data_IF_812067443659
#
_entry.id   IF_812067443659
#
_cell.length_a   1.000
_cell.length_b   1.000
_cell.length_c   1.000
_cell.angle_alpha   90.00
_cell.angle_beta   90.00
_cell.angle_gamma   90.00
#
_symmetry.space_group_name_H-M   'P 1'
#
loop_
_entity.id
_entity.type
_entity.pdbx_description
1 polymer ?
#
# COMPACT_ATOMS: atom_id res chain seq x y z
N UNK A 1 1.36 11.13 17.19
CA UNK A 1 1.26 11.09 15.68
C UNK A 1 0.59 10.44 14.87
N UNK A 2 0.06 9.29 15.86
CA UNK A 2 -0.22 8.29 14.87
C UNK A 2 -1.87 8.26 14.26
N UNK A 3 -2.88 9.13 14.48
CA UNK A 3 -4.02 9.73 14.21
C UNK A 3 -3.62 10.52 12.54
N UNK A 4 -2.73 11.37 12.35
CA UNK A 4 -2.50 11.89 11.50
C UNK A 4 -1.99 11.07 10.40
N UNK A 5 -0.57 9.90 10.96
CA UNK A 5 -0.16 8.99 9.94
C UNK A 5 -1.25 7.96 9.30
N UNK A 6 -2.13 7.67 10.34
CA UNK A 6 -3.80 6.63 9.93
C UNK A 6 -4.52 7.38 8.78
N UNK A 7 -4.82 8.87 8.80
CA UNK A 7 -5.77 9.49 8.02
C UNK A 7 -5.22 9.45 6.70
N UNK A 8 -3.60 9.70 6.78
CA UNK A 8 -2.79 9.82 5.59
C UNK A 8 -2.68 8.48 4.60
N UNK A 9 -2.60 7.33 5.68
CA UNK A 9 -2.96 6.51 4.98
C UNK A 9 -4.20 5.77 4.66
N UNK A 10 -5.17 6.30 5.43
CA UNK A 10 -6.54 5.56 4.51
C UNK A 10 -6.58 6.84 2.96
N UNK A 11 -6.22 8.13 2.93
CA UNK A 11 -6.17 9.18 2.30
C UNK A 11 -5.54 8.46 0.80
N UNK A 12 -4.12 7.73 1.44
CA UNK A 12 -3.51 6.77 0.01
C UNK A 12 -3.94 6.09 -0.66
N UNK A 13 -4.98 4.66 0.30
CA UNK A 13 -5.46 4.27 0.02
C UNK A 13 -6.36 4.60 -1.15
N UNK A 14 -7.37 5.54 -1.30
CA UNK A 14 -8.19 5.94 -2.55
C UNK A 14 -7.22 6.59 -3.34
N UNK A 15 -5.89 7.27 -3.13
CA UNK A 15 -4.92 7.79 -3.80
C UNK A 15 -4.25 6.57 -5.22
N UNK A 16 -4.03 5.55 -4.44
CA UNK A 16 -3.67 4.55 -4.57
C UNK A 16 -4.24 3.49 -5.70
N UNK A 17 -5.71 3.74 -5.37
CA UNK A 17 -6.56 3.03 -6.60
C UNK A 17 -6.78 3.42 -7.48
N UNK A 18 -7.11 4.79 -7.69
CA UNK A 18 -7.61 6.11 -8.30
C UNK A 18 -6.18 6.06 -9.51
N UNK A 19 -4.99 6.40 -8.42
CA UNK A 19 -3.63 5.86 -9.45
C UNK A 19 -3.60 4.62 -10.51
N UNK A 20 -3.61 3.46 -9.57
CA UNK A 20 -3.76 2.46 -10.42
C UNK A 20 -4.72 2.43 -11.70
N UNK A 21 -5.63 2.28 -11.75
CA UNK A 21 -6.70 2.53 -13.04
C UNK A 21 -6.82 3.67 -13.47
N UNK A 22 -6.48 4.95 -13.17
CA UNK A 22 -6.41 5.67 -14.21
C UNK A 22 -5.43 6.26 -14.46
N UNK A 23 -4.07 5.31 -14.11
CA UNK A 23 -2.12 5.96 -15.13
C UNK A 23 -2.08 4.24 -15.12
N UNK A 24 -2.01 3.37 -14.22
CA UNK A 24 -1.21 2.48 -14.31
C UNK A 24 -1.63 1.56 -15.16
N UNK A 25 -2.79 0.86 -15.26
CA UNK A 25 -3.71 0.35 -16.35
C UNK A 25 -3.91 0.97 -17.45
N UNK A 26 -4.17 2.38 -18.21
CA UNK A 26 -3.86 2.61 -19.84
C UNK A 26 -2.52 2.73 -19.94
N UNK A 27 -1.57 2.28 -19.03
CA UNK A 27 -0.29 2.48 -19.26
C UNK A 27 0.31 0.95 -19.80
N UNK A 28 -0.57 0.09 -19.23
CA UNK A 28 -0.30 -1.19 -19.50
C UNK A 28 -1.12 -1.79 -20.81
N UNK A 29 -1.56 -1.22 -20.81
CA UNK A 29 -2.95 -1.67 -22.13
C UNK A 29 -1.86 -0.80 -23.57
N UNK A 30 -1.38 -0.24 -23.58
CA UNK A 30 -0.07 0.71 -24.33
C UNK A 30 0.68 -0.44 -25.02
N UNK A 31 1.00 -1.39 -23.72
CA UNK A 31 2.26 -2.34 -23.79
C UNK A 31 1.68 -4.03 -24.10
N UNK A 32 0.22 -4.20 -23.91
CA UNK A 32 -0.10 -5.31 -23.87
C UNK A 32 -1.92 -4.88 -23.91
N UNK A 33 -1.97 -6.52 -24.60
CA UNK A 33 -3.64 -6.19 -25.16
C UNK A 33 -4.25 -7.73 -24.08
N UNK A 34 -2.92 -8.66 -23.51
CA UNK A 34 -3.50 -9.78 -22.82
C UNK A 34 -4.64 -8.96 -21.79
N UNK A 35 -5.86 -9.69 -21.28
CA UNK A 35 -6.82 -9.41 -20.34
C UNK A 35 -6.45 -9.97 -19.32
N UNK A 36 -5.96 -10.78 -19.18
CA UNK A 36 -5.24 -11.72 -17.84
C UNK A 36 -4.03 -10.91 -17.30
N UNK A 37 -3.03 -10.30 -17.91
CA UNK A 37 -1.90 -9.65 -17.13
C UNK A 37 -3.01 -8.20 -16.61
N UNK A 38 -3.80 -7.20 -17.50
CA UNK A 38 -4.63 -6.10 -17.11
C UNK A 38 -5.50 -6.53 -15.95
N UNK A 39 -6.19 -7.50 -15.42
CA UNK A 39 -6.47 -8.12 -14.91
C UNK A 39 -6.33 -8.04 -13.39
N UNK A 40 -5.49 -9.13 -13.96
CA UNK A 40 -3.83 -9.33 -12.72
C UNK A 40 -3.56 -7.91 -11.99
N UNK A 41 -3.04 -6.98 -12.55
CA UNK A 41 -2.74 -5.71 -12.25
C UNK A 41 -4.02 -4.85 -11.69
N UNK A 42 -4.95 -4.64 -11.90
CA UNK A 42 -6.26 -4.48 -11.40
C UNK A 42 -6.71 -4.98 -9.80
N UNK A 43 -6.63 -6.49 -10.04
CA UNK A 43 -6.67 -6.92 -8.82
C UNK A 43 -6.03 -6.32 -7.56
N UNK A 44 -4.23 -6.72 -8.07
CA UNK A 44 -3.40 -5.78 -7.41
C UNK A 44 -3.13 -4.94 -6.50
N UNK A 45 -4.06 -3.80 -7.76
CA UNK A 45 -4.41 -2.43 -7.04
C UNK A 45 -5.59 -2.43 -6.17
N UNK A 46 -6.48 -3.28 -6.30
CA UNK A 46 -7.35 -3.19 -5.56
C UNK A 46 -6.96 -3.83 -4.02
N UNK A 47 -6.23 -5.04 -3.76
CA UNK A 47 -5.57 -5.47 -2.82
C UNK A 47 -5.32 -4.52 -1.94
N UNK A 48 -3.99 -4.11 -3.17
CA UNK A 48 -2.79 -2.90 -2.37
C UNK A 48 -4.10 -1.62 -1.29
N UNK A 49 -5.01 -1.37 -2.22
CA UNK A 49 -5.63 -0.16 -1.75
C UNK A 49 -6.64 -0.38 0.01
N UNK A 50 -7.70 -1.80 -0.74
CA UNK A 50 -8.12 -2.15 0.42
C UNK A 50 -7.50 -2.56 2.18
N UNK A 51 -5.94 -3.14 1.59
CA UNK A 51 -5.45 -3.43 2.77
C UNK A 51 -4.82 -2.19 3.36
N UNK A 52 -4.48 -1.19 2.28
CA UNK A 52 -3.77 0.05 3.46
C UNK A 52 -4.89 0.37 3.98
N UNK A 53 -6.26 0.78 3.54
CA UNK A 53 -7.69 1.35 3.96
C UNK A 53 -7.50 0.49 5.45
N UNK A 54 -7.86 -0.80 5.36
CA UNK A 54 -8.02 -1.36 6.56
C UNK A 54 -6.80 -1.02 7.79
N UNK A 55 -5.17 -0.96 7.46
CA UNK A 55 -4.22 -0.71 7.95
C UNK A 55 -4.68 0.99 8.34
N UNK A 56 -4.80 1.45 7.77
CA UNK A 56 -5.29 2.92 8.00
C UNK A 56 -6.14 3.53 9.17
N UNK A 57 -7.04 2.55 9.06
CA UNK A 57 -8.28 2.90 9.78
C UNK A 57 -7.97 1.87 11.54
N UNK A 58 -7.07 0.72 11.37
CA UNK A 58 -6.62 -0.18 12.75
C UNK A 58 -5.59 1.43 13.28
N UNK A 59 -4.59 1.75 12.34
CA UNK A 59 -3.91 2.79 13.00
C UNK A 59 -4.87 3.95 13.83
N UNK A 60 -5.69 4.17 12.89
CA UNK A 60 -6.41 5.74 13.63
C UNK A 60 -7.54 5.23 14.49
N UNK A 61 -8.06 3.98 14.75
CA UNK A 61 -8.61 3.49 16.02
C UNK A 61 -7.54 3.48 17.05
N UNK A 62 -6.70 2.78 16.59
CA UNK A 62 -5.89 2.28 17.98
C UNK A 62 -5.02 3.91 18.31
N UNK A 63 -4.38 4.74 17.43
CA UNK A 63 -4.12 5.79 18.13
C UNK A 63 -5.16 6.59 18.76
N UNK A 64 -6.17 6.18 18.48
CA UNK A 64 -7.66 7.10 19.40
C UNK A 64 -7.90 6.45 20.59
N UNK A 65 -7.11 5.51 20.78
CA UNK A 65 -7.23 4.53 22.37
C UNK A 65 -8.66 3.79 22.46
N UNK A 66 -9.17 3.85 20.77
CA UNK A 66 -10.91 3.39 20.86
C UNK A 66 -10.18 1.40 21.03
N UNK A 67 -9.28 1.32 20.61
CA UNK A 67 -9.01 -0.45 20.34
C UNK A 67 -7.11 -0.05 20.84
N UNK A 68 -7.22 -1.68 21.55
CA UNK A 68 -5.32 -2.17 21.58
C UNK A 68 -5.05 -2.91 21.01
N UNK A 69 -3.72 -2.53 20.72
CA UNK A 69 -2.89 -4.46 20.22
C UNK A 69 -1.90 -4.17 20.89
N UNK A 70 -2.41 -5.00 21.77
CA UNK A 70 -1.19 -5.25 22.89
C UNK A 70 0.59 -6.36 22.29
N UNK A 71 1.06 -5.78 22.78
CA UNK A 71 2.57 -6.87 22.50
C UNK A 71 3.20 -6.42 21.26
N UNK A 72 3.13 -8.15 20.68
CA UNK A 72 3.20 -7.63 19.00
C UNK A 72 2.48 -7.68 17.96
N UNK A 73 1.57 -7.26 18.85
CA UNK A 73 0.06 -7.18 17.80
C UNK A 73 0.50 -5.58 17.25
N UNK A 74 0.66 -4.53 17.74
CA UNK A 74 1.11 -3.23 17.71
C UNK A 74 2.33 -3.24 16.00
N UNK A 75 3.08 -4.14 15.54
CA UNK A 75 3.71 -4.44 14.73
C UNK A 75 2.94 -4.64 13.06
N UNK A 76 1.72 -5.50 13.70
CA UNK A 76 0.63 -6.34 12.38
C UNK A 76 0.74 -5.09 11.27
N UNK A 77 -0.04 -3.43 11.59
CA UNK A 77 0.11 -2.69 10.64
C UNK A 77 0.84 -2.38 10.04
N UNK A 78 2.47 -2.28 10.22
CA UNK A 78 3.67 -1.88 9.96
C UNK A 78 3.81 -3.30 8.91
N UNK A 79 3.77 -4.68 9.62
CA UNK A 79 4.25 -6.09 8.74
C UNK A 79 3.43 -6.11 7.74
N UNK A 80 2.00 -6.12 7.66
CA UNK A 80 1.28 -6.03 6.61
C UNK A 80 1.62 -5.47 5.36
N UNK A 81 1.71 -4.04 5.75
CA UNK A 81 2.20 -3.03 4.65
C UNK A 81 3.92 -3.46 3.97
N UNK A 82 4.24 -4.26 4.81
CA UNK A 82 5.80 -4.63 4.45
C UNK A 82 5.61 -5.71 3.79
N UNK A 83 5.07 -6.55 4.36
CA UNK A 83 5.04 -7.89 3.20
C UNK A 83 3.89 -7.86 2.10
N UNK A 84 3.35 -6.89 1.57
CA UNK A 84 2.78 -6.30 0.51
C UNK A 84 3.62 -5.52 -0.66
N UNK A 85 4.58 -4.49 0.41
CA UNK A 85 5.59 -3.80 -0.15
C UNK A 85 6.35 -4.56 -1.40
N UNK A 86 7.13 -5.85 -0.15
CA UNK A 86 7.96 -6.36 -1.06
C UNK A 86 7.96 -7.28 -1.64
N UNK A 87 6.46 -7.96 -1.76
CA UNK A 87 5.52 -8.81 -2.69
C UNK A 87 5.24 -8.03 -4.04
N UNK A 88 4.92 -6.72 -4.03
CA UNK A 88 5.01 -6.25 -4.83
C UNK A 88 6.13 -5.60 -5.42
N UNK A 89 7.37 -5.45 -4.78
CA UNK A 89 8.50 -5.46 -5.82
C UNK A 89 8.82 -6.45 -5.72
N UNK A 90 9.28 -7.26 -5.20
CA UNK A 90 9.80 -9.04 -6.02
C UNK A 90 8.73 -9.26 -7.24
N UNK A 91 7.60 -9.12 -7.66
CA UNK A 91 6.81 -9.05 -8.73
C UNK A 91 7.21 -8.47 -9.88
N UNK A 92 7.56 -6.57 -9.47
CA UNK A 92 7.55 -5.97 -10.42
C UNK A 92 9.67 -6.22 -10.71
N UNK A 93 10.24 -6.38 -10.14
CA UNK A 93 11.56 -6.33 -10.32
C UNK A 93 12.05 -7.16 -11.46
N UNK A 94 11.40 -8.84 -10.75
CA UNK A 94 12.01 -10.20 -11.29
C UNK A 94 11.08 -10.61 -12.63
N UNK A 95 9.71 -10.66 -12.48
CA UNK A 95 8.56 -11.25 -13.35
C UNK A 95 8.20 -10.16 -14.00
N UNK A 96 7.31 -8.79 -13.99
CA UNK A 96 6.78 -8.15 -14.71
C UNK A 96 8.07 -6.81 -14.71
N UNK A 97 9.14 -6.99 -15.33
CA UNK A 97 9.78 -5.59 -15.41
C UNK A 97 9.44 -4.41 -16.33
N UNK A 98 8.23 -4.64 -17.38
CA UNK A 98 7.69 -3.94 -17.52
C UNK A 98 6.66 -2.78 -16.46
N UNK A 99 6.28 -3.46 -15.85
CA UNK A 99 5.41 -2.92 -15.02
C UNK A 99 6.19 -1.85 -13.94
N UNK A 100 7.81 -2.56 -13.96
CA UNK A 100 8.66 -1.54 -12.63
C UNK A 100 8.60 0.13 -12.61
N UNK A 101 8.82 0.42 -14.03
CA UNK A 101 8.82 1.77 -14.15
C UNK A 101 7.86 2.46 -13.58
N UNK A 102 6.64 2.05 -14.06
CA UNK A 102 5.14 2.22 -13.58
C UNK A 102 4.64 2.51 -12.45
N UNK A 103 5.30 1.86 -11.59
CA UNK A 103 5.16 1.33 -10.45
C UNK A 103 5.57 1.81 -9.21
N UNK A 104 7.15 2.55 -9.30
CA UNK A 104 7.92 3.42 -8.94
C UNK A 104 7.76 4.53 -8.18
N UNK A 105 6.50 5.27 -8.44
CA UNK A 105 6.50 6.62 -7.71
C UNK A 105 5.06 5.78 -6.43
N UNK A 106 4.83 4.88 -6.51
CA UNK A 106 3.97 4.03 -5.79
C UNK A 106 4.48 3.73 -4.93
N UNK A 107 5.95 2.57 -5.22
CA UNK A 107 6.97 2.09 -3.94
C UNK A 107 7.22 3.42 -3.57
N UNK A 108 7.88 4.48 -3.79
CA UNK A 108 8.02 5.69 -3.21
C UNK A 108 7.48 6.34 -1.83
N UNK A 109 5.96 6.33 -2.44
CA UNK A 109 5.50 6.64 -1.20
C UNK A 109 4.50 5.74 -0.13
N UNK A 110 5.05 4.32 -0.73
CA UNK A 110 5.02 3.17 0.38
C UNK A 110 5.78 3.33 1.49
N UNK A 111 7.25 3.34 0.72
CA UNK A 111 8.49 3.55 1.94
C UNK A 111 8.64 4.74 2.70
N UNK A 112 7.37 5.95 2.11
CA UNK A 112 7.57 7.00 3.32
C UNK A 112 6.41 6.45 4.27
N UNK A 113 5.81 5.98 4.12
CA UNK A 113 4.22 5.49 4.90
C UNK A 113 4.77 4.19 5.83
N UNK A 114 5.98 3.34 5.30
CA UNK A 114 6.15 2.77 6.11
C UNK A 114 7.18 3.28 7.19
N UNK A 115 7.98 3.89 6.69
CA UNK A 115 8.89 4.84 8.29
C UNK A 115 7.88 5.89 8.81
N UNK A 116 6.94 6.52 8.62
CA UNK A 116 5.81 7.46 9.63
C UNK A 116 5.08 6.38 10.25
N UNK A 117 4.92 4.63 9.36
CA UNK A 117 4.68 4.18 10.94
C UNK A 117 4.93 3.45 12.17
N UNK A 118 6.40 2.90 11.56
CA UNK A 118 7.66 2.21 12.71
C UNK A 118 7.90 3.54 13.26
N UNK A 119 8.07 4.96 12.57
CA UNK A 119 8.10 6.00 13.76
C UNK A 119 6.65 6.56 14.55
N UNK A 120 5.79 6.08 14.54
CA UNK A 120 4.98 6.09 15.19
C UNK A 120 4.33 4.96 16.21
N UNK A 121 4.97 3.86 16.14
CA UNK A 121 5.58 2.59 17.05
C UNK A 121 6.56 3.23 18.08
N UNK A 122 7.68 3.73 17.38
CA UNK A 122 8.44 4.06 18.41
C UNK A 122 8.42 5.30 19.22
N UNK A 123 7.53 6.15 19.19
CA UNK A 123 7.11 7.36 19.70
C UNK A 123 5.88 7.39 20.99
N UNK A 124 4.97 6.55 20.62
CA UNK A 124 4.04 6.18 21.67
C UNK A 124 4.85 4.86 22.65
#
# INVERSE_FOLDING_TARGET
MGIAAGILIVLMSIAHNVYGEKKQIPELKKLTSNPIMIGSLRIMIFQGGILLLAVGVVQVLTSAEVIELPGISVYFPVGLVLINFLTSLFIAAFIHREIFKITIPQFVIFTLIIILQILSICTE
#
